data_IF_521336593310
#
_entry.id   IF_521336593310
#
_cell.length_a   1.000
_cell.length_b   1.000
_cell.length_c   1.000
_cell.angle_alpha   90.00
_cell.angle_beta   90.00
_cell.angle_gamma   90.00
#
_symmetry.space_group_name_H-M   'P 1'
#
loop_
_entity.id
_entity.type
_entity.pdbx_description
1 polymer ?
#
# COMPACT_ATOMS: atom_id res chain seq x y z
N UNK A 1 -2.22 -10.22 11.69
CA UNK A 1 -2.75 -9.87 10.88
C UNK A 1 -3.15 -8.94 11.58
N UNK A 2 -3.87 -8.18 13.02
CA UNK A 2 -3.97 -6.93 13.47
C UNK A 2 -2.69 -6.16 13.07
N UNK A 3 -1.66 -6.53 13.48
CA UNK A 3 -0.46 -5.26 13.38
C UNK A 3 -0.13 -4.65 11.86
N UNK A 4 -0.42 -5.47 10.67
CA UNK A 4 -0.85 -5.23 9.41
C UNK A 4 -1.63 -4.02 9.17
N UNK A 5 -3.27 -4.76 9.89
CA UNK A 5 -4.70 -3.53 9.60
C UNK A 5 -3.91 -2.27 10.14
N UNK A 6 -3.32 -2.21 11.46
CA UNK A 6 -2.82 -1.02 12.39
C UNK A 6 -1.63 -0.27 11.83
N UNK A 7 -1.26 -0.92 10.90
CA UNK A 7 -0.25 -0.13 9.73
C UNK A 7 -0.63 0.66 8.77
N UNK A 8 -1.81 -0.32 8.38
CA UNK A 8 -2.43 0.34 6.95
C UNK A 8 -3.44 1.38 7.18
N UNK A 9 -4.07 1.21 8.44
CA UNK A 9 -5.00 2.41 9.24
C UNK A 9 -4.01 3.90 9.62
N UNK A 10 -2.78 3.51 9.90
CA UNK A 10 -1.80 4.92 9.71
C UNK A 10 -1.40 5.03 8.38
N UNK A 11 -1.06 4.22 7.47
CA UNK A 11 -0.95 4.83 6.12
C UNK A 11 -2.05 5.46 5.74
N UNK A 12 -2.81 4.85 5.51
CA UNK A 12 -4.17 5.65 5.27
C UNK A 12 -4.36 6.92 5.50
N UNK A 13 -3.89 7.55 6.89
CA UNK A 13 -4.00 8.75 7.38
C UNK A 13 -3.00 9.28 6.66
N UNK A 14 -1.53 8.81 6.30
CA UNK A 14 -0.72 9.59 5.33
C UNK A 14 -0.81 10.05 4.42
N UNK A 15 -0.95 8.47 3.46
CA UNK A 15 -1.59 8.58 2.18
C UNK A 15 -2.75 7.75 1.98
N UNK A 16 -3.87 8.32 1.69
CA UNK A 16 -4.80 7.18 1.53
C UNK A 16 -4.93 6.41 -0.29
N UNK A 17 -3.78 7.19 -1.15
CA UNK A 17 -3.86 6.17 -1.83
C UNK A 17 -2.86 5.36 -1.78
N UNK A 18 -1.89 5.52 -1.26
CA UNK A 18 -1.01 4.26 -1.12
C UNK A 18 -1.57 3.43 -0.54
N UNK A 19 -2.43 4.10 0.78
CA UNK A 19 -3.21 2.62 0.97
C UNK A 19 -4.04 1.56 0.30
N UNK A 20 -4.80 2.63 -0.30
CA UNK A 20 -5.65 1.78 -1.51
C UNK A 20 -4.94 0.93 -2.40
N UNK A 21 -3.68 1.23 -2.99
CA UNK A 21 -3.06 0.34 -3.64
C UNK A 21 -2.33 -0.31 -2.74
N UNK A 22 -2.33 -0.53 -1.46
CA UNK A 22 -1.90 -1.95 -0.93
C UNK A 22 -3.03 -2.32 -0.55
N UNK A 23 -4.00 -2.07 -0.63
CA UNK A 23 -5.49 -2.86 -0.12
C UNK A 23 -5.60 -3.62 -1.77
N UNK A 24 -5.65 -2.77 -3.30
CA UNK A 24 -5.79 -4.07 -4.16
C UNK A 24 -4.95 -4.66 -4.51
N UNK A 25 -3.90 -4.37 -4.77
CA UNK A 25 -2.64 -5.06 -4.48
C UNK A 25 -2.30 -6.47 -3.65
N UNK A 26 -2.34 -6.17 -2.29
CA UNK A 26 -2.32 -7.16 -1.52
C UNK A 26 -3.31 -7.90 -0.83
N UNK A 27 -4.37 -7.35 -0.88
CA UNK A 27 -5.58 -8.18 -0.11
C UNK A 27 -6.38 -8.57 -1.46
N UNK A 28 -6.73 -8.05 -2.91
CA UNK A 28 -7.65 -7.83 -4.27
C UNK A 28 -6.95 -9.12 -4.53
N UNK A 29 -5.54 -8.91 -4.96
CA UNK A 29 -4.44 -10.32 -5.85
C UNK A 29 -4.26 -9.11 -7.21
N UNK A 30 -4.56 -7.73 -6.99
CA UNK A 30 -4.54 -7.08 -8.46
C UNK A 30 -3.11 -6.88 -8.71
N UNK A 31 -3.08 -6.85 -10.08
CA UNK A 31 -1.55 -7.23 -10.94
C UNK A 31 -1.75 -5.00 -10.62
N UNK A 32 -0.23 -4.64 -11.24
CA UNK A 32 -0.10 -3.07 -11.21
C UNK A 32 -0.92 -2.74 -12.52
N UNK A 33 -1.36 -3.46 -13.60
CA UNK A 33 -2.03 -2.81 -14.62
C UNK A 33 -3.46 -2.82 -14.22
N UNK A 34 -4.00 -3.86 -13.39
CA UNK A 34 -5.49 -3.98 -12.62
C UNK A 34 -5.85 -2.95 -12.00
N UNK A 35 -4.89 -2.41 -10.85
CA UNK A 35 -5.03 -1.52 -9.97
C UNK A 35 -4.79 -0.22 -10.61
N UNK A 36 -3.76 -0.14 -11.67
CA UNK A 36 -3.98 1.41 -12.10
C UNK A 36 -5.33 1.59 -13.11
N UNK A 37 -5.92 0.95 -13.37
CA UNK A 37 -7.26 1.01 -13.92
C UNK A 37 -8.09 1.22 -13.23
N UNK A 38 -7.93 0.51 -12.25
CA UNK A 38 -9.24 0.51 -11.06
C UNK A 38 -9.26 2.07 -10.28
N UNK A 39 -8.00 2.63 -10.36
CA UNK A 39 -7.81 3.89 -9.77
C UNK A 39 -7.67 4.80 -10.81
N UNK A 40 -7.66 4.89 -11.85
CA UNK A 40 -7.72 5.73 -13.41
C UNK A 40 -6.48 6.42 -13.12
N UNK A 41 -5.14 5.65 -12.81
CA UNK A 41 -3.75 6.74 -12.97
C UNK A 41 -2.87 5.68 -14.19
N UNK A 42 -1.74 6.16 -13.96
CA UNK A 42 -0.93 5.43 -15.42
C UNK A 42 -0.24 4.20 -14.17
N UNK A 43 -0.12 2.64 -14.59
CA UNK A 43 0.80 1.59 -14.12
C UNK A 43 2.22 2.06 -13.85
N UNK A 44 2.82 2.97 -14.13
CA UNK A 44 3.97 3.48 -13.41
C UNK A 44 3.70 4.30 -12.26
N UNK A 45 2.68 4.89 -12.04
CA UNK A 45 2.35 5.50 -10.54
C UNK A 45 2.22 4.41 -10.31
N UNK A 46 1.49 3.81 -10.03
CA UNK A 46 1.03 2.52 -9.78
C UNK A 46 2.15 1.76 -8.92
N UNK A 47 3.04 1.64 -9.77
CA UNK A 47 4.12 0.88 -9.52
C UNK A 47 5.39 1.54 -8.61
N UNK A 48 5.39 2.99 -8.57
CA UNK A 48 5.62 4.23 -7.64
C UNK A 48 5.30 4.25 -6.10
N UNK A 49 4.16 4.64 -6.51
CA UNK A 49 3.51 4.71 -5.11
C UNK A 49 3.27 2.89 -4.21
N UNK A 50 3.40 2.20 -5.02
CA UNK A 50 3.17 0.79 -4.09
C UNK A 50 5.16 0.53 -3.83
N UNK A 51 5.92 0.93 -4.75
CA UNK A 51 7.46 0.79 -3.51
C UNK A 51 7.94 1.77 -2.26
N UNK A 52 6.68 2.58 -2.96
CA UNK A 52 7.22 3.95 -0.91
C UNK A 52 6.18 2.87 0.05
N UNK A 53 4.99 2.44 -0.49
CA UNK A 53 4.37 1.89 0.32
C UNK A 53 4.53 0.86 1.41
N UNK A 54 5.69 -0.24 0.24
CA UNK A 54 5.46 -1.07 1.32
C UNK A 54 6.91 -0.78 1.49
N UNK A 55 8.08 0.21 1.40
CA UNK A 55 8.86 0.31 2.11
C UNK A 55 8.40 1.46 3.53
N UNK A 56 7.48 2.05 3.42
CA UNK A 56 6.83 2.65 4.85
C UNK A 56 6.68 1.66 5.53
N UNK A 57 5.79 0.40 5.24
CA UNK A 57 5.13 -0.59 5.80
C UNK A 57 6.40 -1.49 6.40
N UNK A 58 6.88 -1.84 5.87
CA UNK A 58 8.22 -2.14 6.11
C UNK A 58 9.11 -1.43 7.54
N UNK A 59 9.08 -0.35 7.44
CA UNK A 59 9.73 0.56 8.85
C UNK A 59 8.90 0.79 9.59
N UNK A 60 7.39 0.38 9.10
CA UNK A 60 6.59 0.64 10.55
C UNK A 60 6.33 -0.83 11.53
N UNK A 61 6.60 -1.98 10.32
CA UNK A 61 6.38 -3.08 11.43
C UNK A 61 7.34 -3.56 11.90
N UNK A 62 8.60 -3.01 11.59
CA UNK A 62 10.11 -3.34 12.05
C UNK A 62 10.76 -2.44 12.97
N UNK A 63 10.22 -1.18 13.40
CA UNK A 63 10.85 -0.47 14.60
C UNK A 63 9.75 -0.52 15.83
N UNK A 64 8.49 -1.51 15.11
CA UNK A 64 7.84 -1.92 16.75
C UNK A 64 8.27 -3.33 17.00
N UNK A 65 9.60 -3.74 16.83
CA UNK A 65 10.10 -4.65 17.86
C UNK A 65 10.51 -3.96 19.53
N UNK A 66 10.29 -4.48 20.30
CA UNK A 66 10.80 -4.13 21.77
C UNK A 66 12.39 -4.44 22.04
#
# INVERSE_FOLDING_TARGET
MLELDEALKRLERIDPRQSRIVELRYFGGLTEEETAEVMNISPRTVKREWAVARAWLYAELTQKRP
#
